data_IF_504009449246
#
_entry.id   IF_504009449246
#
_cell.length_a   1.000
_cell.length_b   1.000
_cell.length_c   1.000
_cell.angle_alpha   90.00
_cell.angle_beta   90.00
_cell.angle_gamma   90.00
#
_symmetry.space_group_name_H-M   'P 1'
#
loop_
_entity.id
_entity.type
_entity.pdbx_description
1 polymer ?
#
# COMPACT_ATOMS: atom_id res chain seq x y z
N UNK A 1 22.18 -26.40 12.41
CA UNK A 1 21.10 -25.39 12.73
C UNK A 1 20.26 -26.68 11.62
N UNK A 2 20.46 -27.48 11.00
CA UNK A 2 19.39 -28.16 10.19
C UNK A 2 18.24 -29.28 10.63
N UNK A 3 19.18 -30.04 12.00
CA UNK A 3 18.50 -30.82 13.08
C UNK A 3 17.79 -29.68 13.88
N UNK A 4 18.08 -28.80 14.39
CA UNK A 4 17.17 -27.96 15.23
C UNK A 4 16.10 -27.54 14.44
N UNK A 5 16.16 -27.14 13.49
CA UNK A 5 14.83 -26.82 12.84
C UNK A 5 14.16 -27.21 12.32
N UNK A 6 14.26 -29.24 12.44
CA UNK A 6 13.50 -30.54 12.19
C UNK A 6 12.68 -30.74 13.56
N UNK A 7 13.65 -30.51 14.95
CA UNK A 7 12.94 -30.04 16.07
C UNK A 7 12.01 -29.28 16.73
N UNK A 8 12.40 -28.63 15.99
CA UNK A 8 11.73 -26.53 16.15
C UNK A 8 10.03 -26.94 15.26
N UNK A 9 10.08 -27.58 13.95
CA UNK A 9 9.21 -27.94 13.26
C UNK A 9 7.71 -28.65 13.97
N UNK A 10 8.73 -29.92 14.52
CA UNK A 10 7.87 -31.06 15.60
C UNK A 10 7.30 -30.21 16.81
N UNK A 11 8.15 -29.50 17.39
CA UNK A 11 7.67 -28.76 18.93
C UNK A 11 6.29 -27.98 18.29
N UNK A 12 6.63 -27.24 17.59
CA UNK A 12 5.19 -26.21 16.85
C UNK A 12 4.28 -27.41 16.65
N UNK A 13 4.29 -28.39 15.90
CA UNK A 13 3.48 -28.73 15.36
C UNK A 13 2.60 -29.76 17.70
N UNK A 14 3.42 -29.86 18.12
CA UNK A 14 2.94 -30.64 19.55
C UNK A 14 2.27 -28.98 20.09
N UNK A 15 2.85 -27.86 20.20
CA UNK A 15 1.97 -26.83 20.63
C UNK A 15 1.00 -25.97 19.96
N UNK A 16 0.96 -26.28 18.76
CA UNK A 16 -0.40 -26.05 17.90
C UNK A 16 -0.86 -26.98 17.25
N UNK A 17 -2.07 -27.83 17.29
CA UNK A 17 -2.54 -28.47 16.58
C UNK A 17 -2.83 -28.22 15.30
N UNK A 18 -3.78 -27.04 15.55
CA UNK A 18 -4.84 -26.74 15.05
C UNK A 18 -4.05 -25.68 13.61
N UNK A 19 -4.58 -25.87 12.55
CA UNK A 19 -3.63 -24.92 11.53
C UNK A 19 -2.95 -25.29 11.02
N UNK A 20 -2.49 -24.53 9.60
CA UNK A 20 -0.85 -24.46 8.89
C UNK A 20 0.24 -24.44 9.57
N UNK A 21 1.01 -25.60 9.64
CA UNK A 21 2.55 -25.68 10.15
C UNK A 21 3.67 -25.02 9.22
N UNK A 22 4.55 -24.11 9.93
CA UNK A 22 5.79 -23.41 9.65
C UNK A 22 6.61 -24.80 9.00
N UNK A 23 7.11 -24.47 7.60
CA UNK A 23 7.92 -25.63 7.04
C UNK A 23 9.14 -24.99 7.67
N UNK A 24 9.94 -26.37 7.54
CA UNK A 24 11.45 -26.17 8.32
C UNK A 24 12.36 -25.01 7.42
N UNK A 25 12.13 -24.47 6.07
CA UNK A 25 12.65 -23.39 5.49
C UNK A 25 12.05 -22.03 5.69
N UNK A 26 10.53 -21.72 6.31
CA UNK A 26 9.99 -20.75 6.95
C UNK A 26 10.89 -20.52 8.36
N UNK A 27 11.00 -21.44 9.76
CA UNK A 27 11.94 -21.48 10.17
C UNK A 27 13.11 -21.10 10.66
N UNK A 28 13.98 -21.20 9.15
CA UNK A 28 15.51 -21.02 9.08
C UNK A 28 15.54 -19.87 8.02
N UNK A 29 14.33 -19.03 7.92
CA UNK A 29 14.17 -17.57 7.10
C UNK A 29 13.81 -16.90 8.67
N UNK A 30 13.31 -17.11 9.24
CA UNK A 30 12.95 -16.54 10.48
C UNK A 30 14.15 -16.52 11.61
N UNK A 31 15.07 -17.51 11.85
CA UNK A 31 16.07 -17.71 12.77
C UNK A 31 17.04 -16.56 11.84
N UNK A 32 17.02 -16.93 10.48
CA UNK A 32 17.81 -15.61 9.57
C UNK A 32 18.07 -14.33 9.85
N UNK A 33 16.38 -14.02 9.67
CA UNK A 33 16.13 -12.41 9.75
C UNK A 33 16.39 -11.83 11.49
N UNK A 34 16.00 -12.78 12.28
CA UNK A 34 16.27 -12.44 13.64
C UNK A 34 17.94 -11.90 14.30
N UNK A 35 18.87 -12.92 13.03
CA UNK A 35 20.14 -12.70 13.50
C UNK A 35 20.32 -11.45 12.96
N UNK A 36 19.83 -11.33 11.43
CA UNK A 36 20.61 -10.04 10.49
C UNK A 36 19.73 -8.65 11.39
N UNK A 37 18.39 -8.92 11.67
CA UNK A 37 17.63 -7.36 12.13
C UNK A 37 17.55 -7.69 13.37
N UNK A 38 17.53 -8.41 14.61
CA UNK A 38 17.43 -8.14 15.53
C UNK A 38 15.64 -8.85 16.01
N UNK A 39 14.79 -9.18 14.95
CA UNK A 39 13.21 -8.17 14.44
C UNK A 39 12.75 -9.85 13.81
N UNK A 40 11.45 -10.37 14.67
CA UNK A 40 10.72 -11.16 13.97
C UNK A 40 9.80 -11.21 12.95
N UNK A 41 9.26 -9.84 12.88
CA UNK A 41 8.18 -8.96 12.70
C UNK A 41 7.97 -8.77 11.42
N UNK A 42 7.27 -8.99 10.27
CA UNK A 42 7.67 -9.24 8.86
C UNK A 42 8.16 -7.42 8.40
N UNK A 43 9.21 -7.28 7.69
CA UNK A 43 9.53 -6.42 6.63
C UNK A 43 8.05 -5.99 6.36
N UNK A 44 7.51 -4.33 6.14
CA UNK A 44 6.82 -4.26 5.07
C UNK A 44 6.82 -4.63 3.75
N UNK A 45 5.72 -4.91 2.94
CA UNK A 45 6.37 -5.33 1.59
C UNK A 45 5.77 -3.67 0.94
N UNK A 46 7.77 -3.44 0.86
CA UNK A 46 7.48 -2.12 0.04
C UNK A 46 6.91 -2.20 -1.65
N UNK A 47 5.95 -1.96 -1.71
CA UNK A 47 5.75 -2.26 -3.18
C UNK A 47 6.35 -0.83 -4.07
N UNK A 48 7.00 -1.47 -5.06
CA UNK A 48 7.50 -0.11 -5.79
C UNK A 48 6.32 1.24 -6.37
N UNK A 49 6.95 2.46 -5.80
CA UNK A 49 6.18 3.72 -6.06
C UNK A 49 6.16 3.25 -7.79
N UNK A 50 4.28 3.24 -8.00
CA UNK A 50 3.81 2.93 -9.39
C UNK A 50 4.20 4.36 -9.84
N UNK A 51 5.00 5.66 -9.43
CA UNK A 51 5.25 6.97 -9.85
C UNK A 51 6.60 7.03 -10.70
N UNK A 52 6.45 6.29 -11.27
CA UNK A 52 7.86 6.52 -12.55
C UNK A 52 8.12 6.78 -13.53
N UNK A 53 6.74 7.37 -13.94
CA UNK A 53 6.52 8.04 -15.44
C UNK A 53 5.83 9.49 -15.28
N UNK A 54 5.07 10.08 -14.84
CA UNK A 54 4.85 11.25 -14.68
C UNK A 54 4.61 11.61 -13.11
N UNK A 55 5.72 12.28 -12.60
CA UNK A 55 5.19 12.82 -11.27
C UNK A 55 4.22 14.13 -11.30
N UNK A 56 3.00 13.97 -11.39
CA UNK A 56 1.91 14.76 -11.44
C UNK A 56 1.99 15.28 -10.28
N UNK A 57 2.14 16.44 -10.15
CA UNK A 57 2.88 17.65 -8.64
C UNK A 57 1.21 17.67 -8.63
N UNK A 58 0.78 17.49 -7.21
CA UNK A 58 -0.92 18.03 -6.90
C UNK A 58 -0.93 19.67 -7.68
N UNK A 59 -0.05 20.28 -7.69
CA UNK A 59 0.23 21.91 -8.24
C UNK A 59 -0.36 21.84 -9.81
N UNK A 60 -0.86 20.55 -10.30
CA UNK A 60 -1.46 21.04 -11.84
C UNK A 60 -2.85 20.85 -11.78
N UNK A 61 -3.43 20.08 -10.71
CA UNK A 61 -4.74 19.59 -10.63
C UNK A 61 -5.51 20.96 -9.75
N UNK A 62 -4.90 21.05 -8.70
CA UNK A 62 -5.32 21.29 -7.46
C UNK A 62 -5.97 22.63 -7.72
N UNK A 63 -5.16 23.72 -8.32
CA UNK A 63 -5.55 25.42 -8.63
C UNK A 63 -6.72 25.55 -9.34
N UNK A 64 -6.79 24.29 -10.16
CA UNK A 64 -8.24 24.36 -11.30
C UNK A 64 -9.37 24.07 -10.52
N UNK A 65 -9.38 22.85 -9.72
CA UNK A 65 -10.20 22.42 -8.86
C UNK A 65 -10.59 23.67 -7.87
N UNK A 66 -9.59 24.22 -7.39
CA UNK A 66 -9.91 25.15 -6.05
C UNK A 66 -10.51 26.38 -7.13
N UNK A 67 -10.25 26.67 -8.26
CA UNK A 67 -10.91 28.19 -9.28
C UNK A 67 -12.52 27.63 -9.60
N UNK A 68 -12.82 26.49 -9.54
CA UNK A 68 -13.69 25.43 -10.01
C UNK A 68 -14.47 24.47 -8.62
N UNK A 69 -14.64 24.59 -8.08
CA UNK A 69 -15.10 23.67 -6.97
C UNK A 69 -16.21 23.00 -7.12
N UNK A 70 -17.21 23.78 -8.45
CA UNK A 70 -18.17 22.76 -8.61
C UNK A 70 -18.21 22.00 -10.15
N UNK A 71 -16.66 21.74 -10.85
CA UNK A 71 -16.00 21.05 -11.44
C UNK A 71 -16.22 19.53 -11.14
N UNK A 72 -17.01 18.63 -12.14
CA UNK A 72 -16.93 17.40 -12.06
C UNK A 72 -15.20 17.14 -12.32
N UNK A 73 -14.39 15.58 -11.73
CA UNK A 73 -13.45 15.34 -11.74
C UNK A 73 -13.15 14.98 -13.21
N UNK A 74 -14.04 14.85 -14.30
CA UNK A 74 -14.44 14.63 -15.41
C UNK A 74 -13.79 16.09 -16.18
N UNK A 75 -14.34 17.47 -15.71
CA UNK A 75 -14.10 18.12 -15.86
C UNK A 75 -12.64 19.29 -16.00
N UNK A 76 -12.67 18.61 -14.86
CA UNK A 76 -10.78 18.23 -14.06
C UNK A 76 -9.91 17.56 -15.40
N UNK A 77 -10.28 16.63 -15.37
CA UNK A 77 -9.42 15.52 -16.05
C UNK A 77 -9.13 16.26 -17.97
N UNK A 78 -10.65 16.67 -18.42
CA UNK A 78 -10.17 17.27 -19.78
C UNK A 78 -9.18 18.35 -19.63
N UNK A 79 -9.43 19.42 -19.09
CA UNK A 79 -8.36 20.13 -18.62
C UNK A 79 -7.60 20.48 -18.58
N UNK A 80 -7.09 19.15 -17.42
CA UNK A 80 -5.64 19.13 -17.25
C UNK A 80 -4.64 18.39 -17.97
N UNK A 81 -5.25 17.32 -18.74
CA UNK A 81 -4.71 16.09 -19.61
C UNK A 81 -4.52 15.14 -18.49
N UNK A 82 -4.82 15.11 -17.05
CA UNK A 82 -4.85 13.97 -16.30
C UNK A 82 -6.14 12.44 -16.86
N UNK A 83 -5.86 11.41 -16.58
CA UNK A 83 -6.92 10.36 -16.16
C UNK A 83 -7.88 10.75 -14.95
N UNK A 84 -9.36 10.33 -15.52
CA UNK A 84 -10.12 10.67 -14.04
C UNK A 84 -9.78 10.27 -12.92
N UNK A 85 -8.99 8.74 -12.82
CA UNK A 85 -8.54 8.43 -11.88
C UNK A 85 -7.59 8.85 -11.12
N UNK A 86 -6.19 9.68 -11.91
CA UNK A 86 -5.20 10.36 -11.21
C UNK A 86 -5.62 11.20 -10.67
N UNK A 87 -7.27 12.14 -11.34
CA UNK A 87 -7.58 13.52 -11.05
C UNK A 87 -8.13 13.30 -9.32
N UNK A 88 -9.35 11.80 -9.38
CA UNK A 88 -9.64 11.30 -7.91
C UNK A 88 -8.50 10.79 -6.85
N UNK A 89 -7.59 10.56 -7.41
CA UNK A 89 -6.16 9.94 -6.11
C UNK A 89 -5.86 11.49 -5.67
N UNK A 90 -5.53 12.30 -6.53
CA UNK A 90 -4.89 13.65 -6.08
C UNK A 90 -5.86 14.23 -5.50
N UNK A 91 -7.20 14.39 -5.72
CA UNK A 91 -8.15 14.95 -4.95
C UNK A 91 -8.39 14.50 -3.30
N UNK A 92 -8.19 13.29 -3.48
CA UNK A 92 -8.59 12.48 -2.12
C UNK A 92 -7.40 12.38 -1.25
N UNK A 93 -6.82 12.31 -1.91
CA UNK A 93 -4.89 12.54 -1.12
C UNK A 93 -4.44 14.33 -0.39
N UNK A 94 -5.30 15.07 -0.82
CA UNK A 94 -5.48 16.40 -1.04
C UNK A 94 -6.77 17.14 0.06
N UNK A 95 -7.55 16.06 -0.13
CA UNK A 95 -8.98 16.47 0.59
C UNK A 95 -9.80 17.31 -0.03
N UNK A 96 -9.40 17.23 -1.37
CA UNK A 96 -10.30 18.56 -2.32
C UNK A 96 -11.56 17.78 -3.32
N UNK A 97 -12.55 17.95 -2.29
CA UNK A 97 -13.39 16.88 -2.89
C UNK A 97 -14.45 18.29 -3.72
N UNK A 98 -14.68 18.28 -4.88
CA UNK A 98 -15.67 18.84 -5.37
C UNK A 98 -17.26 18.88 -4.87
N UNK A 99 -17.50 19.78 -4.39
CA UNK A 99 -18.55 20.55 -3.45
C UNK A 99 -20.04 19.97 -4.42
N UNK A 100 -20.79 19.11 -4.17
CA UNK A 100 -22.44 18.76 -4.81
C UNK A 100 -23.38 19.61 -3.95
N UNK A 101 -23.45 20.77 -4.92
CA UNK A 101 -24.66 21.82 -4.41
C UNK A 101 -26.10 20.67 -5.01
N UNK A 102 -26.80 20.09 -3.63
CA UNK A 102 -27.92 19.75 -3.69
C UNK A 102 -28.97 20.91 -4.28
N UNK A 103 -30.00 20.92 -5.29
CA UNK A 103 -30.81 21.77 -5.54
C UNK A 103 -31.96 21.51 -4.71
N UNK A 104 -31.78 23.37 -3.86
CA UNK A 104 -33.13 23.28 -3.04
C UNK A 104 -34.62 23.50 -4.22
#
# INVERSE_FOLDING_TARGET
>A
MCALAKSSARLYRERFAEGPHPTRQTILKVVKRLRETGCVISRPRVCRPRNVGRKVQPEDVLPYALAHPQSSSKMISKNCGFSKSRVWTILNESGAHPHRFTPV
#
